data_IF_144578285678
#
_entry.id   IF_144578285678
#
_cell.length_a   1.000
_cell.length_b   1.000
_cell.length_c   1.000
_cell.angle_alpha   90.00
_cell.angle_beta   90.00
_cell.angle_gamma   90.00
#
_symmetry.space_group_name_H-M   'P 1'
#
loop_
_entity.id
_entity.type
_entity.pdbx_description
1 polymer ?
#
# COMPACT_ATOMS: atom_id res chain seq x y z
N UNK A 1 -2.44 -15.25 18.07
CA UNK A 1 -1.56 -15.62 17.53
C UNK A 1 -0.84 -17.50 18.32
N UNK A 2 -1.30 -17.14 19.64
CA UNK A 2 -1.13 -18.23 20.59
C UNK A 2 -1.55 -19.73 20.00
N UNK A 3 -2.74 -19.40 19.59
CA UNK A 3 -3.54 -20.54 19.05
C UNK A 3 -2.70 -21.28 17.38
N UNK A 4 -2.16 -20.21 16.75
CA UNK A 4 -1.18 -20.40 15.66
C UNK A 4 0.34 -20.89 16.04
N UNK A 5 0.60 -21.04 17.22
CA UNK A 5 1.87 -21.46 17.59
C UNK A 5 2.98 -20.35 17.45
N UNK A 6 2.69 -18.73 16.60
CA UNK A 6 3.44 -17.58 16.44
C UNK A 6 3.45 -16.81 17.45
N UNK A 7 3.80 -17.22 18.70
CA UNK A 7 3.99 -16.64 20.19
C UNK A 7 5.62 -15.43 19.60
N UNK A 8 6.08 -16.25 18.82
CA UNK A 8 7.54 -15.43 19.26
C UNK A 8 7.21 -14.66 18.14
N UNK A 9 7.10 -14.98 16.89
CA UNK A 9 7.69 -13.55 15.83
C UNK A 9 6.66 -12.38 16.40
N UNK A 10 4.94 -12.60 16.54
CA UNK A 10 4.42 -11.91 17.23
C UNK A 10 4.93 -11.08 18.24
N UNK A 11 5.37 -11.52 19.16
CA UNK A 11 5.69 -10.84 20.42
C UNK A 11 6.90 -9.63 20.07
N UNK A 12 7.73 -9.44 19.19
CA UNK A 12 8.80 -8.90 18.75
C UNK A 12 7.56 -7.87 18.38
N UNK A 13 6.75 -7.68 17.03
CA UNK A 13 6.05 -6.80 17.11
C UNK A 13 5.37 -6.19 17.92
N UNK A 14 4.67 -6.89 18.93
CA UNK A 14 3.85 -6.30 20.00
C UNK A 14 4.79 -6.03 21.01
N UNK A 15 6.15 -6.04 21.10
CA UNK A 15 6.49 -5.13 22.29
C UNK A 15 7.17 -4.40 21.72
N UNK A 16 7.40 -3.60 20.42
CA UNK A 16 7.64 -2.75 19.63
C UNK A 16 6.76 -2.09 19.41
N UNK A 17 5.01 -1.79 19.49
CA UNK A 17 3.86 -1.18 19.73
C UNK A 17 3.48 -0.60 21.12
N UNK A 18 4.09 -2.08 21.91
CA UNK A 18 4.14 -1.05 23.32
C UNK A 18 5.00 -0.26 23.76
N UNK A 19 6.05 -0.29 23.06
CA UNK A 19 7.17 1.05 23.47
C UNK A 19 6.72 2.13 22.71
N UNK A 20 6.04 2.74 21.64
CA UNK A 20 5.84 3.49 20.61
C UNK A 20 4.97 4.66 21.97
N UNK A 21 5.78 6.37 21.78
CA UNK A 21 5.23 7.03 22.11
C UNK A 21 4.31 7.51 21.67
N UNK A 22 3.44 8.71 22.26
CA UNK A 22 2.24 9.58 22.09
C UNK A 22 2.02 10.01 20.05
N UNK A 23 3.42 10.32 19.78
CA UNK A 23 3.74 11.10 18.97
C UNK A 23 3.10 9.92 17.16
N UNK A 24 3.70 8.63 17.10
CA UNK A 24 3.33 7.82 16.45
C UNK A 24 2.27 6.91 16.67
N UNK A 25 1.14 6.91 16.18
CA UNK A 25 -0.09 5.88 16.30
C UNK A 25 0.56 5.09 15.16
N UNK A 26 0.34 3.45 15.73
CA UNK A 26 0.17 2.34 15.08
C UNK A 26 -0.53 1.40 15.67
N UNK A 27 -2.19 0.87 15.02
CA UNK A 27 -3.06 0.42 15.51
C UNK A 27 -3.43 -1.31 14.59
N UNK A 28 -3.62 -2.21 15.16
CA UNK A 28 -3.45 -3.74 14.84
C UNK A 28 -4.81 -3.03 14.15
N UNK A 29 -5.49 -3.47 12.87
CA UNK A 29 -6.70 -3.14 12.44
C UNK A 29 -7.26 -4.90 11.43
N UNK A 30 -6.06 -5.53 10.66
CA UNK A 30 -6.85 -6.79 9.82
C UNK A 30 -6.01 -7.91 10.02
N UNK A 31 -6.25 -8.54 10.56
CA UNK A 31 -5.43 -10.73 10.66
C UNK A 31 -6.07 -11.39 9.07
N UNK A 32 -4.77 -11.19 8.22
CA UNK A 32 -5.48 -12.54 7.28
C UNK A 32 -4.40 -13.66 7.71
N UNK A 33 -4.68 -14.74 7.00
CA UNK A 33 -4.31 -15.89 8.01
C UNK A 33 -4.43 -17.03 5.89
N UNK A 34 -3.76 -17.54 5.41
CA UNK A 34 -3.48 -18.44 4.32
C UNK A 34 -4.54 -19.82 4.77
N UNK A 35 -5.36 -20.08 3.54
CA UNK A 35 -6.22 -21.22 3.60
C UNK A 35 -5.54 -22.40 3.25
N UNK A 36 -4.23 -22.91 4.05
CA UNK A 36 -3.64 -23.97 3.62
C UNK A 36 -3.55 -24.79 4.61
N UNK A 37 -3.00 -25.66 4.81
CA UNK A 37 -2.84 -27.13 5.98
C UNK A 37 -2.17 -26.13 7.24
N UNK A 38 -2.11 -26.25 8.51
CA UNK A 38 -1.73 -25.53 8.96
C UNK A 38 -0.10 -25.56 9.60
N UNK A 39 0.41 -26.30 9.55
CA UNK A 39 1.96 -26.43 9.20
C UNK A 39 2.72 -24.79 7.81
N UNK A 40 2.01 -25.22 7.03
CA UNK A 40 2.24 -23.95 5.81
C UNK A 40 1.56 -22.46 5.95
N UNK A 41 0.26 -22.25 7.00
CA UNK A 41 -0.57 -21.24 7.41
C UNK A 41 0.71 -20.41 7.59
N UNK A 42 0.04 -19.13 7.10
CA UNK A 42 0.59 -17.89 7.39
C UNK A 42 0.08 -16.72 8.48
N UNK A 43 0.58 -16.11 9.31
CA UNK A 43 -0.60 -14.97 9.80
C UNK A 43 0.27 -13.83 9.19
N UNK A 44 -0.79 -12.73 8.81
CA UNK A 44 -0.16 -11.66 8.56
C UNK A 44 -1.15 -10.37 9.56
N UNK A 45 -0.21 -9.31 10.20
CA UNK A 45 -0.68 -8.90 11.22
C UNK A 45 -0.86 -7.28 10.67
N UNK A 46 -2.15 -6.52 9.81
CA UNK A 46 -1.74 -5.45 9.33
C UNK A 46 -1.76 -3.98 10.75
N UNK A 47 -0.97 -3.64 10.26
CA UNK A 47 -1.04 -2.33 11.55
C UNK A 47 -1.33 -0.38 10.08
N UNK A 48 -2.65 0.19 10.95
CA UNK A 48 -2.16 1.34 10.22
C UNK A 48 -2.18 2.24 11.46
N UNK A 49 -1.38 3.40 10.35
CA UNK A 49 -0.14 4.06 11.22
C UNK A 49 -0.73 5.47 10.78
N UNK A 50 -0.39 7.00 11.51
CA UNK A 50 -0.22 8.28 11.42
C UNK A 50 1.17 8.33 10.84
N UNK A 51 2.17 7.34 10.64
CA UNK A 51 3.48 7.92 10.08
C UNK A 51 3.25 8.30 8.95
N UNK A 52 3.52 9.43 8.23
CA UNK A 52 3.62 9.78 6.82
C UNK A 52 5.21 10.40 5.91
N UNK A 53 6.43 9.84 6.52
CA UNK A 53 7.48 9.96 6.45
C UNK A 53 8.22 8.85 5.73
N UNK A 54 9.21 8.62 5.07
CA UNK A 54 10.54 7.29 4.89
C UNK A 54 10.30 6.82 6.12
N UNK A 55 11.19 7.61 6.75
CA UNK A 55 11.92 7.62 7.96
C UNK A 55 10.98 6.47 9.24
N UNK A 56 9.64 7.47 9.17
CA UNK A 56 8.60 6.51 9.95
C UNK A 56 8.08 5.60 9.86
N UNK A 57 8.15 5.01 8.42
CA UNK A 57 7.41 3.88 7.86
C UNK A 57 8.82 2.70 7.78
N UNK A 58 9.93 3.34 7.71
CA UNK A 58 11.21 2.20 8.05
C UNK A 58 11.67 2.01 9.10
N UNK A 59 11.29 3.18 10.17
CA UNK A 59 11.05 2.90 11.44
C UNK A 59 10.45 1.23 11.75
N UNK A 60 8.87 1.87 11.67
CA UNK A 60 7.62 0.64 11.71
C UNK A 60 8.30 -0.39 11.06
N UNK A 61 8.77 -1.28 9.90
CA UNK A 61 9.62 -1.96 9.04
C UNK A 61 10.24 -2.68 9.82
N UNK A 62 11.44 -2.50 10.38
CA UNK A 62 12.39 -2.54 11.23
C UNK A 62 12.36 -3.04 12.19
N UNK A 63 10.95 -2.87 13.20
CA UNK A 63 10.39 -2.60 14.72
C UNK A 63 11.52 -1.66 15.25
N UNK A 64 11.75 -0.61 14.85
CA UNK A 64 12.45 0.38 15.67
C UNK A 64 13.81 -0.23 15.55
N UNK A 65 14.22 -0.11 13.98
CA UNK A 65 15.72 -0.87 13.61
C UNK A 65 16.22 -1.57 14.69
N UNK A 66 15.33 -2.84 15.15
CA UNK A 66 15.85 -3.61 16.10
C UNK A 66 15.92 -5.02 15.30
N UNK A 67 14.66 -5.16 13.70
CA UNK A 67 14.71 -6.39 12.91
C UNK A 67 15.99 -5.96 11.84
N UNK A 68 16.98 -6.42 12.15
CA UNK A 68 18.36 -6.46 11.29
C UNK A 68 18.27 -7.65 10.11
N UNK A 69 17.24 -8.24 9.83
CA UNK A 69 17.81 -8.99 8.56
C UNK A 69 17.98 -8.52 7.50
N UNK A 70 19.03 -9.01 6.55
CA UNK A 70 19.42 -8.49 5.43
C UNK A 70 17.59 -8.17 4.18
N UNK A 71 16.92 -9.24 4.31
CA UNK A 71 15.87 -9.22 3.68
C UNK A 71 14.85 -7.49 3.53
N UNK A 72 14.78 -7.73 5.44
CA UNK A 72 14.34 -6.17 5.70
C UNK A 72 15.11 -5.57 5.46
N UNK A 73 16.24 -4.99 5.64
CA UNK A 73 17.21 -3.79 4.75
C UNK A 73 17.20 -3.91 3.59
N UNK A 74 16.71 -4.64 2.59
CA UNK A 74 17.28 -4.63 1.21
C UNK A 74 15.15 -3.68 0.80
N UNK A 75 14.20 -4.59 1.19
CA UNK A 75 13.09 -3.81 1.26
C UNK A 75 12.65 -2.80 1.59
N UNK A 76 13.60 -2.29 2.98
CA UNK A 76 13.60 -0.65 3.11
C UNK A 76 14.40 -0.13 1.57
N UNK A 77 15.67 -0.68 1.51
CA UNK A 77 16.42 -0.22 0.24
C UNK A 77 15.32 0.53 -1.19
N UNK A 78 14.45 -1.04 -1.28
CA UNK A 78 13.37 -0.58 -2.24
C UNK A 78 11.93 0.50 -2.12
N UNK A 79 12.13 0.61 -1.08
CA UNK A 79 11.11 1.23 -0.24
C UNK A 79 11.78 3.03 -0.31
N UNK A 80 12.78 3.22 0.13
CA UNK A 80 13.22 4.34 -0.32
C UNK A 80 13.36 4.97 -1.98
N UNK A 81 14.27 4.05 -2.56
CA UNK A 81 13.73 4.09 -4.04
C UNK A 81 12.42 4.32 -4.52
N UNK A 82 11.17 3.69 -4.48
CA UNK A 82 9.94 3.98 -4.29
C UNK A 82 9.37 5.39 -4.30
N UNK A 83 10.08 5.79 -2.95
CA UNK A 83 9.71 6.88 -2.59
C UNK A 83 10.13 8.25 -2.82
N UNK A 84 11.30 7.85 -3.46
CA UNK A 84 12.11 8.82 -4.14
C UNK A 84 11.58 9.24 -5.35
N UNK A 85 11.22 8.40 -6.38
CA UNK A 85 10.05 8.45 -7.18
C UNK A 85 8.97 8.84 -7.28
N UNK A 86 7.93 8.61 -6.30
CA UNK A 86 6.61 8.85 -5.74
C UNK A 86 6.54 11.14 -5.61
N UNK A 87 7.55 11.19 -4.73
CA UNK A 87 7.73 11.98 -4.19
C UNK A 87 9.36 12.89 -3.87
N UNK A 88 9.57 12.88 -5.24
CA UNK A 88 10.95 13.51 -5.01
C UNK A 88 11.71 14.77 -4.83
N UNK A 89 10.56 15.66 -4.21
CA UNK A 89 11.07 16.91 -3.57
C UNK A 89 11.04 16.53 -1.55
N UNK A 90 11.02 15.37 -1.44
CA UNK A 90 10.80 15.10 0.01
C UNK A 90 12.03 14.36 0.61
N UNK A 91 12.55 14.31 1.26
CA UNK A 91 13.47 14.31 2.09
C UNK A 91 13.24 13.16 2.81
N UNK A 92 13.80 12.52 3.86
CA UNK A 92 13.14 10.71 4.55
C UNK A 92 12.59 11.27 5.93
N UNK A 93 12.57 12.51 6.15
CA UNK A 93 11.74 13.16 7.50
C UNK A 93 10.64 13.68 6.97
N UNK A 94 10.67 14.38 6.04
CA UNK A 94 9.32 14.93 5.53
C UNK A 94 8.49 14.15 5.55
N UNK A 95 7.19 14.47 6.12
CA UNK A 95 5.86 14.26 6.22
C UNK A 95 5.02 14.80 4.90
N UNK A 96 5.13 13.39 4.14
CA UNK A 96 3.90 13.85 3.34
C UNK A 96 2.42 14.36 3.94
N UNK A 97 2.11 15.46 3.15
CA UNK A 97 0.74 15.54 3.42
C UNK A 97 -0.77 14.82 2.60
N UNK A 98 -1.83 13.83 2.86
CA UNK A 98 -2.40 13.28 2.53
C UNK A 98 -3.53 14.38 1.99
N UNK A 99 -3.52 14.49 0.56
CA UNK A 99 -5.12 15.31 -0.02
C UNK A 99 -5.95 14.93 0.30
N UNK A 100 -6.34 13.62 1.17
CA UNK A 100 -7.61 13.36 1.89
C UNK A 100 -7.55 12.75 3.06
N UNK A 101 -6.64 13.56 3.55
CA UNK A 101 -6.30 13.06 5.04
C UNK A 101 -7.53 12.67 6.33
N UNK A 102 -8.91 13.01 6.11
CA UNK A 102 -9.81 12.57 6.96
C UNK A 102 -10.18 11.12 6.30
N UNK A 103 -9.92 10.58 5.07
CA UNK A 103 -10.05 9.37 4.77
C UNK A 103 -9.89 8.16 5.76
N UNK A 104 -10.60 7.42 6.30
CA UNK A 104 -10.24 6.06 6.82
C UNK A 104 -8.56 5.57 6.16
N UNK A 105 -8.93 5.03 4.49
CA UNK A 105 -7.57 4.50 4.04
C UNK A 105 -6.60 5.60 3.70
N UNK A 106 -6.45 6.72 4.02
CA UNK A 106 -5.28 7.30 3.89
C UNK A 106 -4.11 7.06 4.73
N UNK A 107 -4.69 6.65 6.01
CA UNK A 107 -3.15 6.14 6.60
C UNK A 107 -2.36 4.93 5.92
N UNK A 108 -1.26 5.01 6.21
CA UNK A 108 -0.02 4.14 5.54
C UNK A 108 -0.55 2.66 6.26
N UNK A 109 -0.20 1.58 5.94
CA UNK A 109 -0.33 0.04 6.34
C UNK A 109 0.67 -0.61 6.79
N UNK A 110 1.39 -1.06 7.62
CA UNK A 110 2.85 -1.77 7.68
C UNK A 110 1.73 -3.17 8.06
N UNK A 111 2.00 -4.31 7.47
CA UNK A 111 1.77 -5.66 7.87
C UNK A 111 3.38 -6.59 8.29
N UNK A 112 3.05 -7.55 9.11
CA UNK A 112 3.80 -8.10 9.72
C UNK A 112 3.40 -9.72 8.92
N UNK A 113 4.00 -10.87 8.43
CA UNK A 113 3.83 -11.90 7.76
C UNK A 113 4.91 -12.74 8.97
N UNK A 114 4.12 -13.76 9.35
CA UNK A 114 4.56 -14.67 9.87
C UNK A 114 3.95 -16.24 9.89
N UNK A 115 4.85 -17.13 10.31
CA UNK A 115 4.90 -18.56 9.41
C UNK A 115 5.64 -19.29 10.93
N UNK A 116 5.43 -20.86 11.11
CA UNK A 116 6.40 -21.89 11.57
C UNK A 116 7.69 -21.90 11.79
N UNK A 117 7.74 -21.54 10.44
CA UNK A 117 9.24 -22.06 9.86
C UNK A 117 10.51 -20.59 10.43
N UNK A 118 9.85 -19.65 11.23
CA UNK A 118 10.91 -18.35 11.10
C UNK A 118 10.18 -17.94 12.23
N UNK A 119 11.27 -17.42 13.14
CA UNK A 119 11.44 -16.79 14.35
C UNK A 119 10.85 -15.22 13.89
N UNK A 120 11.36 -14.91 12.90
CA UNK A 120 11.09 -13.58 12.32
C UNK A 120 10.13 -13.04 11.58
N UNK A 121 9.27 -11.95 12.17
CA UNK A 121 8.31 -11.47 11.14
C UNK A 121 8.87 -11.17 9.93
N UNK A 122 8.35 -10.61 8.77
CA UNK A 122 8.69 -9.95 7.36
C UNK A 122 7.31 -9.00 6.70
N UNK A 123 8.24 -7.28 7.29
CA UNK A 123 7.59 -6.65 6.70
C UNK A 123 6.94 -6.25 4.98
N UNK A 124 5.72 -6.06 5.34
CA UNK A 124 5.37 -5.20 4.17
C UNK A 124 4.85 -3.85 4.60
N UNK A 125 5.29 -3.27 3.63
CA UNK A 125 4.68 -1.49 3.75
C UNK A 125 3.85 -1.16 2.33
N UNK A 126 2.76 -0.53 2.80
CA UNK A 126 1.39 -0.17 1.75
C UNK A 126 1.38 1.80 1.87
N UNK A 127 2.27 2.01 0.80
CA UNK A 127 1.66 3.23 0.62
C UNK A 127 0.36 3.63 -0.22
N UNK A 128 -0.55 4.05 0.22
CA UNK A 128 -1.74 4.75 -0.52
C UNK A 128 -1.71 6.25 -1.01
N UNK A 129 -1.27 5.35 -2.26
CA UNK A 129 -0.47 6.75 -3.33
C UNK A 129 -2.22 7.22 -3.85
N UNK A 130 -3.22 6.94 -3.84
CA UNK A 130 -4.33 7.14 -4.05
C UNK A 130 -4.61 8.58 -3.18
N UNK A 131 -4.56 8.84 -2.18
CA UNK A 131 -4.01 9.85 -1.05
C UNK A 131 -3.47 11.15 -1.22
N UNK A 132 -2.04 10.39 -1.86
CA UNK A 132 -1.44 11.28 -1.52
C UNK A 132 -0.22 11.84 -3.22
N UNK A 133 -0.82 11.11 -4.27
CA UNK A 133 0.05 11.56 -5.29
C UNK A 133 -1.17 12.67 -5.93
N UNK A 134 -1.09 13.46 -6.98
CA UNK A 134 -2.30 14.46 -7.52
C UNK A 134 -2.57 13.45 -8.51
N UNK A 135 -1.99 12.51 -9.47
CA UNK A 135 -2.90 12.07 -10.46
C UNK A 135 -1.90 10.74 -10.53
N UNK A 136 -3.06 9.77 -11.26
CA UNK A 136 -2.58 8.85 -11.71
C UNK A 136 -1.16 8.24 -12.63
N UNK A 137 -1.10 9.65 -13.24
CA UNK A 137 0.25 10.07 -14.40
C UNK A 137 1.05 9.87 -13.72
N UNK A 138 1.46 10.51 -12.55
CA UNK A 138 2.68 10.45 -12.06
C UNK A 138 2.81 9.23 -11.31
N UNK A 139 1.82 8.58 -10.86
CA UNK A 139 1.81 7.28 -10.16
C UNK A 139 2.51 6.39 -11.25
N UNK A 140 2.32 6.41 -12.37
CA UNK A 140 2.57 5.46 -13.60
C UNK A 140 3.87 6.05 -14.10
N UNK A 141 4.08 7.16 -13.87
CA UNK A 141 5.70 7.66 -14.06
C UNK A 141 6.91 7.09 -13.52
N UNK A 142 6.18 7.28 -12.10
CA UNK A 142 7.02 6.49 -10.90
C UNK A 142 7.72 5.14 -10.74
N UNK A 143 6.53 4.56 -11.10
CA UNK A 143 6.45 2.83 -11.15
C UNK A 143 7.46 2.89 -12.61
N UNK A 144 7.48 3.52 -13.67
CA UNK A 144 7.58 3.13 -14.61
C UNK A 144 9.37 3.81 -14.53
N UNK A 145 10.03 4.56 -14.18
CA UNK A 145 11.08 5.32 -13.68
C UNK A 145 11.87 4.04 -12.80
N UNK A 146 11.06 3.50 -11.58
CA UNK A 146 11.41 2.42 -10.71
C UNK A 146 12.05 1.15 -11.26
N UNK A 147 10.98 1.13 -12.24
CA UNK A 147 11.19 -0.60 -12.84
C UNK A 147 12.40 -0.25 -13.99
N UNK A 148 12.45 0.50 -14.76
CA UNK A 148 13.80 1.25 -15.50
C UNK A 148 15.09 1.14 -15.43
N UNK A 149 15.47 1.04 -14.10
CA UNK A 149 16.44 0.59 -13.53
C UNK A 149 16.85 -1.09 -13.20
N UNK A 150 15.60 -1.59 -13.01
CA UNK A 150 15.48 -3.22 -12.84
C UNK A 150 15.20 -3.89 -14.13
N UNK A 151 14.66 -3.72 -15.22
CA UNK A 151 14.04 -3.99 -16.21
C UNK A 151 13.79 -3.14 -17.04
N UNK A 152 14.03 -3.39 -18.50
CA UNK A 152 13.94 -2.53 -19.79
C UNK A 152 12.80 -2.22 -20.49
N UNK A 153 11.61 -2.07 -19.54
CA UNK A 153 10.34 -1.79 -19.63
C UNK A 153 9.69 -0.41 -19.60
N UNK A 154 9.92 0.13 -20.24
CA UNK A 154 9.23 1.63 -20.81
C UNK A 154 7.61 1.33 -20.72
N UNK A 155 7.07 -0.07 -20.42
CA UNK A 155 5.40 -0.51 -21.11
C UNK A 155 4.87 0.09 -19.63
N UNK A 156 5.24 0.45 -18.32
CA UNK A 156 4.26 0.30 -17.46
C UNK A 156 2.96 1.42 -17.65
N UNK A 157 3.67 2.40 -18.25
CA UNK A 157 2.81 3.94 -18.54
C UNK A 157 1.47 3.46 -19.51
N UNK A 158 2.04 2.79 -20.82
CA UNK A 158 1.19 2.43 -21.71
C UNK A 158 0.42 1.33 -21.48
N UNK A 159 0.67 0.39 -20.79
CA UNK A 159 -0.14 -0.82 -20.05
C UNK A 159 -1.21 -0.06 -19.52
N UNK A 160 -1.27 0.51 -18.80
CA UNK A 160 -2.32 1.20 -17.64
C UNK A 160 -2.91 2.20 -18.25
N UNK A 161 -2.48 2.99 -19.69
CA UNK A 161 -3.30 3.86 -20.16
C UNK A 161 -4.21 3.14 -21.53
N UNK A 162 -3.36 1.57 -21.47
CA UNK A 162 -4.34 0.79 -22.81
C UNK A 162 -5.59 0.38 -21.72
N UNK A 163 -5.44 -0.51 -20.26
CA UNK A 163 -6.32 -0.53 -19.30
C UNK A 163 -7.62 -0.13 -18.80
N UNK A 164 -6.73 1.45 -18.92
CA UNK A 164 -8.09 2.27 -17.67
C UNK A 164 -8.23 3.72 -19.26
N UNK A 165 -9.08 3.03 -20.18
CA UNK A 165 -9.81 4.16 -21.19
C UNK A 165 -10.60 5.29 -20.83
N UNK A 166 -10.93 4.99 -19.50
CA UNK A 166 -12.58 5.49 -19.43
C UNK A 166 -12.29 7.33 -18.72
N UNK A 167 -11.06 7.29 -18.43
CA UNK A 167 -10.55 8.74 -18.15
C UNK A 167 -8.92 8.80 -18.90
N UNK A 168 -8.52 9.97 -18.62
CA UNK A 168 -7.09 10.25 -18.59
C UNK A 168 -6.54 10.07 -17.07
N UNK A 169 -5.16 9.43 -17.89
CA UNK A 169 -4.20 9.31 -15.79
C UNK A 169 -4.14 10.69 -15.08
N UNK A 170 -3.94 11.57 -16.19
CA UNK A 170 -3.68 13.02 -15.10
C UNK A 170 -4.71 13.99 -15.05
N UNK A 171 -5.98 13.21 -15.09
CA UNK A 171 -7.15 13.77 -14.41
C UNK A 171 -7.17 13.76 -12.79
N UNK A 172 -7.06 12.60 -12.66
CA UNK A 172 -6.96 12.12 -10.86
C UNK A 172 -6.37 11.52 -10.38
N UNK A 173 -6.26 10.66 -9.16
CA UNK A 173 -6.34 9.38 -8.79
C UNK A 173 -7.05 8.90 -8.03
N UNK A 174 -6.91 7.85 -8.50
CA UNK A 174 -7.81 6.70 -8.17
C UNK A 174 -7.86 4.79 -8.56
N UNK A 175 -6.97 5.02 -9.47
CA UNK A 175 -6.40 3.74 -10.49
C UNK A 175 -5.61 2.81 -9.38
N UNK A 176 -4.58 3.55 -9.34
CA UNK A 176 -3.27 2.91 -8.27
C UNK A 176 -4.07 3.05 -6.83
N UNK A 177 -4.31 2.67 -6.19
CA UNK A 177 -5.04 2.35 -4.47
C UNK A 177 -3.72 2.72 -3.69
N UNK A 178 -2.79 1.53 -3.66
CA UNK A 178 -1.20 1.47 -3.14
C UNK A 178 -0.49 0.81 -3.95
N UNK A 179 0.73 1.32 -3.36
CA UNK A 179 2.15 0.81 -3.95
C UNK A 179 2.71 -0.19 -2.79
N UNK A 180 2.77 -1.30 -2.91
CA UNK A 180 3.33 -2.35 -1.66
C UNK A 180 4.79 -2.66 -2.02
N UNK A 181 5.48 -2.64 -0.89
CA UNK A 181 6.98 -3.05 -0.60
C UNK A 181 7.20 -4.03 0.25
N UNK A 182 7.62 -5.52 0.16
CA UNK A 182 7.95 -6.43 0.77
C UNK A 182 8.85 -6.92 1.19
N UNK A 183 9.78 -7.22 2.13
CA UNK A 183 10.72 -8.39 2.60
C UNK A 183 10.10 -9.93 2.12
N UNK A 184 11.13 -10.45 1.07
CA UNK A 184 10.54 -12.23 0.79
C UNK A 184 12.08 -12.20 0.92
N UNK A 185 12.24 -13.90 0.81
CA UNK A 185 13.39 -14.42 1.08
C UNK A 185 14.43 -14.46 -0.66
N UNK A 186 13.20 -14.20 -1.68
CA UNK A 186 13.08 -14.11 -3.52
C UNK A 186 14.14 -12.54 -3.84
N UNK A 187 14.09 -11.67 -2.47
CA UNK A 187 14.92 -10.32 -2.51
C UNK A 187 13.33 -9.69 -2.76
N UNK A 188 13.38 -8.39 -1.99
CA UNK A 188 12.16 -7.07 -2.22
C UNK A 188 11.07 -7.12 -3.40
N UNK A 189 10.15 -7.92 -3.05
CA UNK A 189 8.84 -7.31 -3.81
C UNK A 189 8.25 -6.12 -3.61
N UNK A 190 8.27 -5.54 -4.94
CA UNK A 190 6.91 -4.61 -5.31
C UNK A 190 5.49 -4.90 -5.53
N UNK A 191 4.51 -4.65 -5.51
CA UNK A 191 2.87 -4.68 -5.57
C UNK A 191 2.64 -3.72 -6.00
N UNK A 192 1.16 -4.10 -7.24
CA UNK A 192 0.26 -2.83 -8.03
C UNK A 192 -1.04 -2.84 -7.05
N UNK A 193 -1.36 -2.58 -6.53
CA UNK A 193 -2.96 -2.39 -6.24
C UNK A 193 -4.12 -1.66 -7.04
N UNK A 194 -4.52 -1.89 -7.97
CA UNK A 194 -5.48 -1.25 -8.89
C UNK A 194 -6.95 -1.28 -8.60
N UNK A 195 -7.48 -0.47 -8.73
CA UNK A 195 -9.09 -0.37 -8.92
C UNK A 195 -9.63 -0.15 -10.39
N UNK A 196 -10.38 -1.21 -10.40
CA UNK A 196 -11.00 -1.26 -11.98
C UNK A 196 -12.01 0.49 -12.52
N UNK A 197 -12.32 0.67 -11.11
CA UNK A 197 -13.16 2.21 -11.44
C UNK A 197 -14.48 1.98 -11.99
N UNK A 198 -15.24 0.90 -11.52
CA UNK A 198 -16.18 0.11 -12.36
C UNK A 198 -17.91 1.32 -12.26
N UNK A 199 -17.57 2.00 -10.76
CA UNK A 199 -18.31 3.24 -10.65
C UNK A 199 -17.97 4.30 -11.31
N UNK A 200 -17.13 4.63 -11.32
CA UNK A 200 -16.58 6.01 -11.97
C UNK A 200 -17.86 6.37 -12.90
N UNK A 201 -17.93 7.95 -12.89
CA UNK A 201 -18.62 8.56 -13.00
C UNK A 201 -18.26 8.56 -14.85
N UNK A 202 -17.10 8.16 -15.25
CA UNK A 202 -16.17 8.57 -16.71
C UNK A 202 -17.03 7.36 -17.00
N UNK A 203 -17.38 5.97 -16.54
CA UNK A 203 -17.67 4.85 -17.32
C UNK A 203 -19.41 4.97 -17.01
N UNK A 204 -20.05 6.07 -16.31
CA UNK A 204 -21.32 5.92 -17.14
C UNK A 204 -21.79 5.66 -17.99
N UNK A 205 -22.37 4.87 -18.89
CA UNK A 205 -22.91 5.00 -20.37
C UNK A 205 -24.01 6.06 -20.20
N UNK A 206 -24.24 7.05 -20.98
CA UNK A 206 -25.15 7.96 -21.28
C UNK A 206 -26.53 6.48 -21.85
N UNK A 207 -27.14 6.65 -20.71
CA UNK A 207 -28.17 6.18 -20.98
C UNK A 207 -29.15 7.36 -21.86
N UNK A 208 -29.22 7.55 -22.97
CA UNK A 208 -29.88 8.78 -24.04
C UNK A 208 -31.17 8.70 -23.65
N UNK A 209 -31.60 9.24 -22.95
CA UNK A 209 -33.15 9.43 -22.54
C UNK A 209 -33.84 9.79 -24.48
N UNK A 210 -33.53 8.84 -25.27
CA UNK A 210 -34.34 9.04 -26.36
C UNK A 210 -35.45 7.83 -26.62
N UNK A 211 -36.53 7.75 -25.90
CA UNK A 211 -37.84 7.30 -26.23
C UNK A 211 -38.94 6.93 -25.35
N UNK A 212 -39.88 8.15 -25.08
CA UNK A 212 -41.22 8.05 -24.37
C UNK A 212 -41.15 7.15 -22.92
N UNK A 213 -41.49 7.74 -21.87
CA UNK A 213 -41.51 7.12 -20.62
C UNK A 213 -41.79 7.96 -19.25
N UNK A 214 -43.14 8.47 -19.32
CA UNK A 214 -42.85 9.20 -18.28
C UNK A 214 -42.89 9.48 -16.62
N UNK A 215 -42.35 9.90 -16.00
CA UNK A 215 -42.26 10.42 -14.98
C UNK A 215 -42.35 9.59 -13.96
N UNK A 216 -41.08 8.94 -12.98
CA UNK A 216 -41.08 8.39 -11.67
C UNK A 216 -39.90 9.47 -10.87
N UNK A 217 -40.25 10.75 -9.97
CA UNK A 217 -39.84 11.40 -9.23
C UNK A 217 -39.58 9.96 -7.87
N UNK A 218 -37.71 9.64 -7.41
CA UNK A 218 -37.74 9.09 -6.48
C UNK A 218 -36.69 9.89 -5.77
N UNK A 219 -37.17 10.42 -4.64
CA UNK A 219 -36.91 11.32 -3.60
C UNK A 219 -35.98 10.04 -2.47
N UNK A 220 -34.44 9.78 -2.68
CA UNK A 220 -33.77 9.44 -1.68
C UNK A 220 -33.40 10.38 -0.25
N UNK A 221 -34.20 9.95 1.12
CA UNK A 221 -33.60 9.95 2.36
C UNK A 221 -32.29 9.72 2.15
#
# INVERSE_FOLDING_TARGET
>A
MSMLGLKTPWRMVHDYIEKLSGDVEVIPEIVSVDCLEPSKNRAKVYLRTNAASLEGISHIMTLGYTLTDPMVADAVGTLERLWGQLFPAADKTTNIPSRNGEHYASGFVVYFEMCLESALPLPKAYIPVRHYCRDDGIIAEAISSYFLESVNERKAVESIKGLFKHRALAQRSGIYTYVGCAARKAGPQVSLYLSPEVFAPERQIACNPTEGGAGLSAHLV
#
